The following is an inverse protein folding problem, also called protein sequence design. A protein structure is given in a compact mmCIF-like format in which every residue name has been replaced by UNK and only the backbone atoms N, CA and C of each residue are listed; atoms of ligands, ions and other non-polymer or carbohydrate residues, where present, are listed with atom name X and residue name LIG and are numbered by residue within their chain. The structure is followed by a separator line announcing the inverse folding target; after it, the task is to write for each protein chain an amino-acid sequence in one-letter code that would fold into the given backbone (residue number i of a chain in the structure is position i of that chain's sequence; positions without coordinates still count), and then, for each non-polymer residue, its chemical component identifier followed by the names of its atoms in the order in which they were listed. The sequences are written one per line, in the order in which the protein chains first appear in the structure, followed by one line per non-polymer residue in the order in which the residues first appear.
data_IF_627320151477
#
_entry.id   IF_627320151477
#
_cell.length_a   1.000
_cell.length_b   1.000
_cell.length_c   1.000
_cell.angle_alpha   90.00
_cell.angle_beta   90.00
_cell.angle_gamma   90.00
#
_symmetry.space_group_name_H-M   'P 1'
#
loop_
_entity.id
_entity.type
_entity.pdbx_description
1 polymer ?
#
# COMPACT_ATOMS: atom_id res chain seq x y z
N UNK A 1 10.89 3.14 7.05
CA UNK A 1 10.27 2.32 6.17
C UNK A 1 10.65 2.66 4.99
N UNK A 2 11.30 1.95 3.78
CA UNK A 2 11.78 2.48 2.93
C UNK A 2 10.77 3.07 2.24
N UNK A 3 10.91 4.25 0.98
CA UNK A 3 10.92 4.55 -0.51
C UNK A 3 9.64 3.97 -1.27
N UNK A 4 9.92 2.18 -0.92
CA UNK A 4 9.21 1.39 -2.05
C UNK A 4 7.99 0.43 -1.11
N UNK A 5 7.74 0.83 0.15
CA UNK A 5 6.60 -0.34 0.85
C UNK A 5 5.96 -1.30 0.52
N UNK A 6 5.60 -1.31 -0.83
CA UNK A 6 5.15 -2.35 -1.43
C UNK A 6 6.11 -3.20 -2.35
N UNK A 7 7.17 -2.81 -2.86
CA UNK A 7 8.17 -3.35 -3.55
C UNK A 7 8.98 -4.34 -2.39
N UNK A 8 8.84 -3.88 -1.20
CA UNK A 8 9.46 -4.35 0.12
C UNK A 8 8.66 -5.62 0.61
N UNK A 9 7.09 -5.80 0.31
CA UNK A 9 6.43 -6.45 0.95
C UNK A 9 6.45 -7.87 0.01
N UNK A 10 6.80 -7.54 -1.14
CA UNK A 10 6.75 -7.98 -2.27
C UNK A 10 7.88 -8.67 -2.45
N UNK A 11 9.30 -8.59 -2.39
CA UNK A 11 10.11 -9.17 -1.78
C UNK A 11 10.24 -9.89 -0.89
N UNK A 12 9.68 -9.81 0.06
CA UNK A 12 9.07 -10.51 1.40
C UNK A 12 7.96 -11.58 1.52
N UNK A 13 7.30 -12.07 0.07
CA UNK A 13 6.62 -12.90 -0.19
C UNK A 13 5.61 -12.53 -0.31
N UNK A 14 4.88 -11.65 -0.14
CA UNK A 14 3.79 -11.12 -0.47
C UNK A 14 3.08 -10.80 -1.66
N UNK A 15 1.74 -12.00 -1.93
CA UNK A 15 1.26 -11.36 -3.20
C UNK A 15 0.25 -10.11 -3.26
N UNK A 16 0.23 -9.79 -4.22
CA UNK A 16 -0.76 -8.94 -4.60
C UNK A 16 -2.41 -9.45 -4.70
N UNK A 17 -3.36 -9.55 -4.43
CA UNK A 17 -4.42 -9.77 -4.67
C UNK A 17 -5.68 -9.04 -5.14
N UNK A 18 -5.43 -7.73 -4.86
CA UNK A 18 -6.20 -6.75 -5.33
C UNK A 18 -5.34 -5.54 -4.90
N UNK A 19 -6.15 -4.02 -6.05
CA UNK A 19 -5.93 -2.79 -5.82
C UNK A 19 -7.18 -2.27 -5.89
N UNK A 20 -7.39 -1.26 -5.05
CA UNK A 20 -8.52 0.06 -5.54
C UNK A 20 -7.62 1.48 -4.70
N UNK A 21 -7.88 2.33 -5.59
CA UNK A 21 -7.53 3.60 -5.70
C UNK A 21 -8.42 4.45 -5.52
N UNK A 22 -8.11 5.49 -4.54
CA UNK A 22 -9.34 6.39 -4.13
C UNK A 22 -9.08 8.30 -4.98
N UNK A 23 -9.89 8.39 -5.72
CA UNK A 23 -9.43 9.76 -6.53
C UNK A 23 -10.39 10.74 -5.35
N UNK A 24 -9.55 11.77 -5.59
CA UNK A 24 -9.91 13.30 -5.31
C UNK A 24 -9.59 14.32 -6.24
N UNK A 25 -10.77 15.02 -7.24
CA UNK A 25 -10.61 15.67 -8.48
C UNK A 25 -9.39 15.38 -9.35
N UNK A 26 -9.29 14.13 -9.49
CA UNK A 26 -8.38 13.96 -10.88
C UNK A 26 -7.52 13.13 -10.20
N UNK A 27 -6.74 13.67 -8.92
CA UNK A 27 -5.53 13.28 -8.38
C UNK A 27 -5.81 11.72 -7.65
N UNK A 28 -5.35 10.70 -8.01
CA UNK A 28 -5.30 9.72 -6.93
C UNK A 28 -4.60 9.67 -5.25
N UNK A 29 -5.22 10.30 -4.35
CA UNK A 29 -5.08 10.42 -3.11
C UNK A 29 -4.56 9.71 -2.13
N UNK A 30 -5.04 7.86 -2.10
CA UNK A 30 -5.02 7.13 -1.52
C UNK A 30 -4.99 5.88 -2.49
N UNK A 31 -4.21 4.97 -2.23
CA UNK A 31 -4.46 3.93 -2.85
C UNK A 31 -4.55 2.12 -1.95
N UNK A 32 -5.04 1.40 -2.01
CA UNK A 32 -5.02 0.04 -0.81
C UNK A 32 -5.06 -1.22 -1.57
N UNK A 33 -4.07 -1.94 -1.01
CA UNK A 33 -3.53 -3.24 -1.56
C UNK A 33 -3.62 -4.01 -0.77
N UNK A 34 -4.42 -4.87 -1.30
CA UNK A 34 -4.66 -6.63 -0.67
C UNK A 34 -3.36 -7.54 -0.93
N UNK A 35 -3.26 -7.77 0.22
CA UNK A 35 -1.53 -8.70 -0.19
C UNK A 35 -2.13 -9.85 0.86
N UNK A 36 -1.19 -11.06 0.39
CA UNK A 36 -1.80 -12.69 1.06
C UNK A 36 -0.30 -12.39 0.92
N UNK A 37 -0.09 -13.86 2.10
CA UNK A 37 1.08 -14.45 2.40
C UNK A 37 0.66 -16.04 3.02
N UNK A 38 1.03 -17.00 3.04
CA UNK A 38 0.92 -18.91 2.99
C UNK A 38 -0.29 -18.11 4.13
N UNK A 39 -1.51 -17.79 3.52
CA UNK A 39 -3.05 -17.66 4.15
C UNK A 39 -3.13 -16.49 5.30
N UNK A 40 -2.28 -15.53 5.53
CA UNK A 40 -2.12 -14.41 5.97
C UNK A 40 -2.62 -13.62 5.16
N UNK A 41 -3.63 -12.49 5.16
CA UNK A 41 -3.65 -11.41 4.21
C UNK A 41 -4.13 -9.85 5.38
N UNK A 42 -3.35 -9.06 4.75
CA UNK A 42 -3.29 -7.20 4.94
C UNK A 42 -3.55 -6.74 3.64
N UNK A 43 -3.96 -5.66 4.42
CA UNK A 43 -4.02 -4.28 3.69
C UNK A 43 -2.77 -3.14 3.50
N UNK A 44 -2.25 -2.79 2.73
CA UNK A 44 -1.27 -1.86 2.67
C UNK A 44 -2.02 -0.83 1.84
N UNK A 45 -2.14 0.37 2.99
CA UNK A 45 -2.70 1.63 2.59
C UNK A 45 -1.51 2.86 2.12
N UNK A 46 -1.47 3.34 0.65
CA UNK A 46 -0.17 4.27 0.59
C UNK A 46 -1.26 5.55 0.08
N UNK A 47 -0.76 6.63 0.32
CA UNK A 47 -0.84 8.26 0.23
C UNK A 47 0.29 8.83 0.26
N UNK A 48 0.38 9.74 -0.45
CA UNK A 48 1.44 11.23 -0.80
C UNK A 48 1.24 11.47 0.47
N UNK A 49 3.00 12.15 1.03
CA UNK A 49 3.06 12.94 2.37
C UNK A 49 2.35 13.99 1.23
N UNK A 50 1.68 14.91 2.43
CA UNK A 50 1.41 16.30 2.75
C UNK A 50 2.58 17.23 2.86
N UNK A 51 3.22 16.95 3.45
CA UNK A 51 4.78 17.81 3.44
C UNK A 51 6.14 16.85 3.14
N UNK A 52 6.86 17.39 2.19
CA UNK A 52 8.22 16.68 1.87
C UNK A 52 7.77 15.29 1.08
N UNK A 53 8.96 14.31 0.46
CA UNK A 53 9.00 13.44 -0.63
C UNK A 53 8.43 12.10 -0.06
N UNK A 54 8.02 11.51 -0.81
CA UNK A 54 7.84 9.76 -0.33
C UNK A 54 6.27 9.98 -0.26
N UNK A 55 5.92 8.53 0.25
CA UNK A 55 4.53 8.28 0.54
C UNK A 55 4.61 7.67 1.99
N UNK A 56 3.09 7.90 2.61
CA UNK A 56 2.56 7.07 4.24
C UNK A 56 2.28 5.77 3.83
N UNK A 57 2.69 4.95 4.53
CA UNK A 57 1.91 3.45 4.50
C UNK A 57 1.64 3.19 5.58
N UNK A 58 0.55 2.65 5.44
CA UNK A 58 -0.46 2.14 6.93
C UNK A 58 -0.42 0.34 6.14
N UNK A 59 -0.50 -0.33 7.35
CA UNK A 59 -0.72 -1.79 7.15
C UNK A 59 -1.90 -2.39 8.20
N UNK A 60 -2.61 -2.86 7.93
CA UNK A 60 -3.81 -3.02 8.34
C UNK A 60 -4.25 -4.64 8.39
N UNK A 61 -4.14 -5.78 9.19
CA UNK A 61 -4.11 -6.94 8.93
C UNK A 61 -5.37 -7.92 9.37
N UNK A 62 -5.73 -8.09 8.47
CA UNK A 62 -7.44 -8.98 7.71
C UNK A 62 -7.68 -10.39 8.20
#
# INVERSE_FOLDING_TARGET
MSDKPLSDLVRQGWEVVSHSSTDMNGETYQHNVLLRRQGSHKILTLRKKIIGDGVVATELEV
#
